data_IF_591365068155
#
_entry.id   IF_591365068155
#
_cell.length_a   1.000
_cell.length_b   1.000
_cell.length_c   1.000
_cell.angle_alpha   90.00
_cell.angle_beta   90.00
_cell.angle_gamma   90.00
#
_symmetry.space_group_name_H-M   'P 1'
#
loop_
_entity.id
_entity.type
_entity.pdbx_description
1 polymer ?
#
# COMPACT_ATOMS: atom_id res chain seq x y z
N UNK A 1 5.39 -19.77 4.63
CA UNK A 1 5.57 -18.03 4.20
C UNK A 1 7.28 -18.02 4.64
N UNK A 2 7.30 -18.08 3.35
CA UNK A 2 9.06 -17.51 3.19
C UNK A 2 9.14 -16.34 4.10
N UNK A 3 10.17 -15.68 4.76
CA UNK A 3 11.04 -14.58 5.60
C UNK A 3 10.70 -13.76 4.73
N UNK A 4 9.74 -12.69 4.73
CA UNK A 4 10.03 -11.41 3.62
C UNK A 4 9.22 -11.35 2.14
N UNK A 5 7.88 -12.10 2.32
CA UNK A 5 6.83 -11.72 0.55
C UNK A 5 6.78 -10.77 1.31
N UNK A 6 7.47 -9.74 0.84
CA UNK A 6 6.51 -7.96 1.11
C UNK A 6 6.15 -7.50 0.11
N UNK A 7 6.30 -8.69 -0.95
CA UNK A 7 5.52 -8.34 -2.19
C UNK A 7 4.11 -8.94 -2.69
N UNK A 8 3.71 -9.73 -2.05
CA UNK A 8 2.09 -10.26 -1.65
C UNK A 8 1.72 -8.89 -0.51
N UNK A 9 2.40 -8.69 0.81
CA UNK A 9 2.01 -7.48 1.24
C UNK A 9 1.61 -6.09 0.80
N UNK A 10 2.44 -5.47 -0.07
CA UNK A 10 2.26 -4.26 -1.17
C UNK A 10 1.00 -4.33 -2.18
N UNK A 11 0.90 -5.64 -2.68
CA UNK A 11 -0.09 -6.36 -3.44
C UNK A 11 -1.49 -5.99 -3.09
N UNK A 12 -1.43 -6.74 -1.57
CA UNK A 12 -2.82 -6.49 -1.02
C UNK A 12 -3.13 -4.87 -0.63
N UNK A 13 -1.95 -4.39 -0.48
CA UNK A 13 -2.27 -2.84 0.32
C UNK A 13 -2.43 -1.78 -1.14
N UNK A 14 -2.14 -2.48 -2.31
CA UNK A 14 -2.46 -1.33 -3.43
C UNK A 14 -3.61 -2.14 -3.86
N UNK A 15 -4.04 -2.88 -3.84
CA UNK A 15 -5.59 -3.66 -3.77
C UNK A 15 -6.49 -2.96 -3.40
N UNK A 16 -6.14 -2.87 -1.99
CA UNK A 16 -7.16 -2.39 -1.02
C UNK A 16 -7.59 -0.57 -1.09
N UNK A 17 -6.38 -0.04 -1.33
CA UNK A 17 -6.80 1.21 -1.66
C UNK A 17 -7.34 1.79 -2.99
N UNK A 18 -7.25 0.66 -3.88
CA UNK A 18 -8.23 0.74 -5.29
C UNK A 18 -9.71 0.76 -4.91
N UNK A 19 -9.74 -0.42 -3.89
CA UNK A 19 -11.40 -0.69 -3.75
C UNK A 19 -11.69 0.30 -2.53
N UNK A 20 -10.66 0.90 -1.67
CA UNK A 20 -11.31 2.33 -1.44
C UNK A 20 -11.65 3.04 -2.49
N UNK A 21 -11.28 3.56 -3.03
CA UNK A 21 -11.30 4.37 -4.02
C UNK A 21 -12.48 4.19 -4.76
N UNK A 22 -13.10 3.07 -5.12
CA UNK A 22 -14.19 2.94 -5.67
C UNK A 22 -15.39 2.71 -4.86
N UNK A 23 -15.28 2.00 -3.86
CA UNK A 23 -16.16 2.44 -2.76
C UNK A 23 -16.61 3.79 -2.55
N UNK A 24 -15.52 4.62 -2.38
CA UNK A 24 -16.00 6.18 -1.84
C UNK A 24 -16.70 6.94 -2.96
N UNK A 25 -16.01 6.66 -4.25
CA UNK A 25 -16.93 7.22 -5.43
C UNK A 25 -18.09 6.49 -5.71
N UNK A 26 -18.71 5.62 -5.79
CA UNK A 26 -20.10 4.43 -5.22
C UNK A 26 -20.72 5.14 -4.16
N UNK A 27 -19.85 5.79 -2.60
CA UNK A 27 -20.59 6.11 -1.94
C UNK A 27 -21.04 7.23 -1.87
N UNK A 28 -20.56 8.73 -2.55
CA UNK A 28 -20.51 9.88 -3.19
C UNK A 28 -21.67 10.11 -4.02
N UNK A 29 -22.37 9.06 -4.80
CA UNK A 29 -23.08 9.22 -5.41
C UNK A 29 -24.68 9.64 -4.88
N UNK A 30 -24.71 9.08 -3.33
CA UNK A 30 -25.98 9.41 -2.45
C UNK A 30 -25.65 10.34 -1.29
N UNK A 31 -24.33 10.12 -1.61
CA UNK A 31 -23.81 10.85 0.11
C UNK A 31 -23.08 11.71 -0.27
N UNK A 32 -23.55 13.28 -1.12
CA UNK A 32 -22.40 14.09 -1.07
C UNK A 32 -23.09 15.86 -0.26
N UNK A 33 -23.34 15.71 0.96
CA UNK A 33 -23.20 16.33 1.90
C UNK A 33 -22.10 17.25 2.38
N UNK A 34 -22.27 18.06 3.57
CA UNK A 34 -20.64 18.40 3.96
C UNK A 34 -20.55 17.70 4.97
N UNK A 35 -20.84 16.65 5.69
CA UNK A 35 -19.87 15.26 6.24
C UNK A 35 -19.07 14.66 5.12
N UNK A 36 -19.84 14.09 4.06
CA UNK A 36 -19.04 13.67 3.65
C UNK A 36 -17.68 13.97 2.65
N UNK A 37 -18.00 15.82 2.67
CA UNK A 37 -16.96 16.26 1.90
C UNK A 37 -16.07 16.48 3.47
N UNK A 38 -16.28 16.81 4.34
CA UNK A 38 -15.68 16.27 5.40
C UNK A 38 -14.47 15.22 6.06
N UNK A 39 -15.42 13.93 6.01
CA UNK A 39 -15.36 12.81 5.48
C UNK A 39 -13.74 12.16 4.99
N UNK A 40 -14.07 12.64 3.27
CA UNK A 40 -12.93 12.62 2.13
C UNK A 40 -11.81 13.27 2.79
N UNK A 41 -11.89 14.72 3.10
CA UNK A 41 -10.46 15.10 3.34
C UNK A 41 -10.06 14.72 4.38
N UNK A 42 -10.61 14.06 5.68
CA UNK A 42 -10.05 14.15 6.77
C UNK A 42 -9.56 12.77 6.78
N UNK A 43 -10.12 11.84 5.82
CA UNK A 43 -9.65 10.72 6.72
C UNK A 43 -9.63 9.72 4.80
N UNK A 44 -10.07 10.20 3.76
CA UNK A 44 -9.99 9.12 2.63
C UNK A 44 -8.58 10.01 2.05
N UNK A 45 -9.02 10.96 1.66
CA UNK A 45 -7.25 11.70 0.96
C UNK A 45 -5.98 11.56 1.85
N UNK A 46 -5.87 11.65 3.20
CA UNK A 46 -4.59 11.32 3.53
C UNK A 46 -3.63 9.90 3.15
N UNK A 47 -5.38 9.28 2.85
CA UNK A 47 -4.37 7.57 3.00
C UNK A 47 -3.90 7.16 1.57
N UNK A 48 -4.26 7.81 0.43
CA UNK A 48 -3.62 8.00 -0.88
C UNK A 48 -2.07 8.18 -0.66
N UNK A 49 -1.69 9.07 -0.33
CA UNK A 49 0.00 9.88 -0.64
C UNK A 49 0.59 8.64 0.79
N UNK A 50 -0.09 8.41 1.95
CA UNK A 50 0.49 7.64 2.89
C UNK A 50 0.76 5.53 2.50
N UNK A 51 -0.42 5.51 1.70
CA UNK A 51 0.22 4.16 1.20
C UNK A 51 1.19 4.10 -0.07
N UNK A 52 0.80 5.42 -0.95
CA UNK A 52 1.78 5.03 -2.09
C UNK A 52 3.38 5.29 -1.69
N UNK A 53 3.34 6.20 -0.08
CA UNK A 53 5.24 6.50 0.39
C UNK A 53 5.59 4.61 1.29
N UNK A 54 4.38 3.88 1.74
CA UNK A 54 4.50 2.81 2.37
C UNK A 54 5.43 1.84 1.26
N UNK A 55 4.09 1.67 0.00
CA UNK A 55 4.47 0.71 -1.13
C UNK A 55 5.48 0.81 -1.72
N UNK A 56 6.47 2.34 -1.57
CA UNK A 56 7.84 2.74 -1.94
C UNK A 56 8.92 2.35 -0.84
N UNK A 57 8.38 2.02 0.08
CA UNK A 57 8.97 1.96 0.93
C UNK A 57 9.71 0.30 1.52
N UNK A 58 8.50 -0.17 0.93
CA UNK A 58 8.50 -1.88 1.18
C UNK A 58 9.21 -2.10 -0.44
N UNK A 59 8.61 -1.22 -1.30
CA UNK A 59 9.56 -1.79 -2.76
C UNK A 59 11.46 -2.11 -2.04
N UNK A 60 12.09 -0.87 -1.50
CA UNK A 60 13.16 -0.61 -1.52
C UNK A 60 13.72 -1.04 -0.38
N UNK A 61 12.92 -1.79 0.58
CA UNK A 61 13.47 -3.15 1.70
C UNK A 61 13.61 -4.37 0.71
N UNK A 62 12.53 -4.64 -0.24
CA UNK A 62 12.46 -5.87 -0.69
C UNK A 62 13.68 -5.89 -1.69
N UNK A 63 14.60 -4.97 -2.39
CA UNK A 63 15.51 -4.63 -2.84
C UNK A 63 16.77 -5.13 -1.97
N UNK A 64 16.65 -4.42 -0.99
CA UNK A 64 17.75 -4.83 0.17
C UNK A 64 18.08 -6.10 0.74
N UNK A 65 16.59 -6.67 0.68
CA UNK A 65 16.93 -8.00 1.54
C UNK A 65 17.04 -9.14 0.27
N UNK A 66 16.77 -8.87 -0.78
CA UNK A 66 16.74 -9.64 -2.03
C UNK A 66 18.69 -9.86 -2.20
N UNK A 67 19.03 -8.43 -1.88
CA UNK A 67 20.58 -8.44 -2.16
C UNK A 67 20.85 -9.17 -1.37
N UNK A 68 20.93 -8.71 -0.18
CA UNK A 68 21.55 -9.46 1.36
C UNK A 68 21.50 -11.49 1.57
N UNK A 69 20.43 -11.32 0.49
CA UNK A 69 20.17 -13.25 0.49
C UNK A 69 20.79 -13.49 -0.59
N UNK A 70 21.52 -13.07 -1.09
CA UNK A 70 22.05 -13.16 -2.48
C UNK A 70 23.63 -13.93 -1.96
N UNK A 71 24.17 -12.59 -1.00
CA UNK A 71 25.14 -11.99 -0.54
C UNK A 71 26.02 -13.63 0.63
N UNK A 72 24.49 -13.39 1.50
CA UNK A 72 24.74 -14.63 2.43
C UNK A 72 24.89 -15.98 1.50
N UNK A 73 24.09 -16.25 0.27
CA UNK A 73 24.21 -17.45 -0.25
C UNK A 73 25.59 -17.61 -1.24
N UNK A 74 26.01 -16.79 -1.83
CA UNK A 74 27.41 -16.68 -2.31
C UNK A 74 28.75 -17.06 -1.40
N UNK A 75 28.63 -16.54 -0.10
CA UNK A 75 29.95 -17.11 0.78
C UNK A 75 29.91 -18.75 1.19
N UNK A 76 28.92 -19.80 0.62
CA UNK A 76 28.86 -21.47 0.85
C UNK A 76 29.41 -21.79 -0.15
N UNK A 77 30.20 -21.80 -1.07
CA UNK A 77 31.05 -21.93 -2.15
C UNK A 77 32.35 -22.50 -1.97
#
# INVERSE_FOLDING_TARGET
MRVGDLSSGASKLANALKQLKLKWESATEEWQDARAKAFHKDNVEPLTPAVKETLDALGRLAEVLDRAARDVGDEGG
#
